data_IF_161017658759
#
_entry.id   IF_161017658759
#
_cell.length_a   1.000
_cell.length_b   1.000
_cell.length_c   1.000
_cell.angle_alpha   90.00
_cell.angle_beta   90.00
_cell.angle_gamma   90.00
#
_symmetry.space_group_name_H-M   'P 1'
#
loop_
_entity.id
_entity.type
_entity.pdbx_description
1 polymer ?
#
# COMPACT_ATOMS: atom_id res chain seq x y z
N UNK A 1 -4.18 4.72 -13.16
CA UNK A 1 -4.76 4.59 -11.49
C UNK A 1 -6.07 4.38 -11.90
N UNK A 2 -6.64 3.74 -11.27
CA UNK A 2 -7.68 3.82 -10.69
C UNK A 2 -8.77 5.27 -9.89
N UNK A 3 -9.35 6.09 -10.22
CA UNK A 3 -9.63 6.93 -9.68
C UNK A 3 -10.72 6.18 -8.79
N UNK A 4 -11.17 4.99 -8.66
CA UNK A 4 -12.29 4.28 -7.60
C UNK A 4 -11.49 3.74 -6.62
N UNK A 5 -10.35 3.45 -6.52
CA UNK A 5 -9.67 3.34 -5.84
C UNK A 5 -9.61 4.03 -4.20
N UNK A 6 -9.25 5.55 -4.62
CA UNK A 6 -8.89 6.61 -3.94
C UNK A 6 -10.44 6.84 -3.75
N UNK A 7 -11.44 7.37 -4.60
CA UNK A 7 -12.90 7.42 -4.02
C UNK A 7 -13.20 6.24 -2.88
N UNK A 8 -13.44 4.92 -3.06
CA UNK A 8 -13.77 4.17 -1.91
C UNK A 8 -12.67 4.34 -0.88
N UNK A 9 -11.46 4.51 -1.08
CA UNK A 9 -10.80 5.14 0.92
C UNK A 9 -11.31 6.08 0.91
N UNK A 10 -11.65 6.83 0.46
CA UNK A 10 -11.81 8.08 1.27
C UNK A 10 -13.41 8.31 1.93
N UNK A 11 -13.78 7.26 1.14
CA UNK A 11 -15.81 6.94 1.65
C UNK A 11 -15.68 6.39 2.82
N UNK A 12 -14.62 5.66 3.07
CA UNK A 12 -14.35 4.46 3.96
C UNK A 12 -13.95 5.17 5.14
N UNK A 13 -12.77 6.27 5.43
CA UNK A 13 -12.04 6.70 5.92
C UNK A 13 -13.31 7.77 6.49
N UNK A 14 -14.39 8.28 5.69
CA UNK A 14 -15.24 9.59 6.20
C UNK A 14 -16.18 8.60 6.86
N UNK A 15 -16.62 7.18 6.68
CA UNK A 15 -17.63 6.73 7.36
C UNK A 15 -17.29 6.26 9.12
N UNK A 16 -16.18 5.33 8.99
CA UNK A 16 -15.56 4.82 9.92
C UNK A 16 -14.82 5.75 11.39
N UNK A 17 -13.96 7.14 10.62
CA UNK A 17 -13.37 8.03 11.51
C UNK A 17 -13.81 8.98 11.30
N UNK A 18 -13.29 9.84 12.60
CA UNK A 18 -13.56 11.62 12.49
C UNK A 18 -12.23 12.20 11.87
N UNK A 19 -11.37 11.53 10.95
CA UNK A 19 -10.79 12.18 10.15
C UNK A 19 -10.94 13.41 9.17
N UNK A 20 -11.15 14.41 9.20
CA UNK A 20 -10.94 15.23 7.65
C UNK A 20 -10.83 14.70 6.74
N UNK A 21 -11.25 14.23 5.40
CA UNK A 21 -10.70 13.84 4.30
C UNK A 21 -11.49 14.82 3.05
N UNK A 22 -10.25 14.96 2.02
CA UNK A 22 -10.45 15.54 1.13
C UNK A 22 -11.34 14.97 0.24
N UNK A 23 -12.82 15.57 -0.71
CA UNK A 23 -13.54 14.82 -1.52
C UNK A 23 -12.88 13.81 -2.48
N UNK A 24 -11.50 14.43 -2.86
CA UNK A 24 -10.88 13.67 -3.74
C UNK A 24 -9.12 13.93 -3.40
N UNK A 25 -8.89 12.71 -3.86
CA UNK A 25 -7.34 12.45 -3.86
C UNK A 25 -6.47 13.07 -4.45
N UNK A 26 -5.02 13.30 -4.15
CA UNK A 26 -3.98 14.16 -5.29
C UNK A 26 -3.21 13.19 -6.01
N UNK A 27 -3.09 13.43 -6.93
CA UNK A 27 -1.79 12.82 -7.94
C UNK A 27 -0.74 13.19 -8.18
N UNK A 28 0.42 12.69 -7.66
CA UNK A 28 1.56 13.90 -7.15
C UNK A 28 2.77 12.54 -7.94
N UNK A 29 3.41 13.34 -9.15
CA UNK A 29 4.26 12.46 -9.54
C UNK A 29 5.64 12.21 -8.64
N UNK A 30 5.88 10.97 -8.32
CA UNK A 30 7.09 10.53 -7.34
C UNK A 30 8.59 11.69 -7.58
N UNK A 31 8.93 12.21 -8.89
CA UNK A 31 9.84 13.43 -9.10
C UNK A 31 9.43 14.20 -8.31
N UNK A 32 8.76 14.82 -8.08
CA UNK A 32 8.06 15.68 -7.86
C UNK A 32 8.21 16.07 -5.84
N UNK A 33 8.54 17.09 -5.25
CA UNK A 33 8.80 17.77 -3.84
C UNK A 33 7.14 17.68 -3.49
N UNK A 34 6.20 17.54 -4.34
CA UNK A 34 4.99 17.96 -3.74
C UNK A 34 4.43 16.52 -2.64
N UNK A 35 5.59 15.22 -2.73
CA UNK A 35 5.22 14.00 -2.20
C UNK A 35 5.40 14.45 -1.17
N UNK A 36 6.59 15.36 -0.28
CA UNK A 36 6.69 15.37 1.03
C UNK A 36 5.28 16.18 1.80
N UNK A 37 4.34 17.12 1.02
CA UNK A 37 3.17 17.69 1.40
C UNK A 37 2.41 16.49 2.24
N UNK A 38 2.36 15.11 1.70
CA UNK A 38 1.31 13.94 1.90
C UNK A 38 1.93 13.28 3.17
N UNK A 39 1.26 12.82 3.87
CA UNK A 39 1.67 12.24 5.26
C UNK A 39 2.17 10.32 4.70
N UNK A 40 0.57 10.22 3.89
CA UNK A 40 0.29 9.27 2.90
C UNK A 40 0.39 9.39 1.16
N UNK A 41 0.97 8.14 0.87
CA UNK A 41 1.07 8.11 -0.52
C UNK A 41 1.14 6.85 -0.81
N UNK A 42 0.35 6.45 -1.69
CA UNK A 42 -0.13 5.25 -2.62
C UNK A 42 0.50 5.32 -4.13
N UNK A 43 1.54 3.64 -4.26
CA UNK A 43 1.89 3.61 -5.54
C UNK A 43 1.62 2.04 -5.75
N UNK A 44 0.87 1.96 -7.17
CA UNK A 44 0.72 0.83 -7.95
C UNK A 44 0.99 0.92 -9.33
N UNK A 45 1.12 -0.19 -9.70
CA UNK A 45 1.33 -0.46 -11.22
C UNK A 45 1.38 -2.41 -11.69
N UNK A 46 1.26 -2.46 -13.18
CA UNK A 46 1.33 -3.46 -13.52
C UNK A 46 2.43 -3.91 -14.24
N UNK A 47 3.70 -2.27 -14.54
CA UNK A 47 4.91 -3.24 -15.57
C UNK A 47 5.67 -2.85 -14.71
N UNK A 48 7.32 -2.95 -15.44
CA UNK A 48 8.37 -3.03 -14.52
C UNK A 48 8.61 -1.97 -14.16
N UNK A 49 9.06 -1.40 -13.47
CA UNK A 49 9.46 -0.03 -12.47
C UNK A 49 10.77 -0.09 -12.76
N UNK A 50 11.23 1.43 -12.88
CA UNK A 50 12.62 2.48 -13.26
C UNK A 50 12.42 3.93 -12.54
N UNK A 51 12.36 3.70 -11.39
CA UNK A 51 13.03 5.44 -10.82
C UNK A 51 14.07 6.09 -11.83
N UNK A 52 13.50 7.49 -11.68
CA UNK A 52 14.58 8.20 -11.86
C UNK A 52 15.62 8.68 -10.70
N UNK A 53 17.04 8.81 -11.13
CA UNK A 53 17.33 9.64 -10.10
C UNK A 53 16.96 10.26 -9.17
N UNK A 54 16.02 11.16 -9.50
CA UNK A 54 15.01 12.28 -8.79
C UNK A 54 14.14 11.34 -7.80
N UNK A 55 13.19 10.70 -8.47
CA UNK A 55 12.57 9.76 -7.79
C UNK A 55 13.01 8.85 -6.59
N UNK A 56 13.97 8.32 -7.13
CA UNK A 56 14.71 7.40 -5.80
C UNK A 56 15.06 8.52 -4.79
N UNK A 57 16.00 10.04 -5.36
CA UNK A 57 15.85 10.57 -4.33
C UNK A 57 14.80 11.05 -3.08
N UNK A 58 14.00 11.19 -4.23
CA UNK A 58 12.93 11.98 -3.16
C UNK A 58 11.93 10.54 -2.62
N UNK A 59 12.14 9.62 -2.97
CA UNK A 59 11.64 8.52 -2.12
C UNK A 59 12.03 8.50 -0.72
N UNK A 60 13.52 8.01 -0.97
CA UNK A 60 14.44 8.16 0.21
C UNK A 60 13.82 9.24 1.16
N UNK A 61 13.85 10.52 0.41
CA UNK A 61 13.98 11.96 1.31
C UNK A 61 12.47 11.88 2.44
N UNK A 62 10.93 11.46 1.07
CA UNK A 62 10.04 10.90 1.89
C UNK A 62 10.32 9.94 3.08
N UNK A 63 10.68 9.09 2.96
CA UNK A 63 10.35 7.64 3.72
C UNK A 63 11.73 8.19 4.96
N UNK A 64 12.45 8.75 5.02
CA UNK A 64 13.15 9.46 5.80
C UNK A 64 13.04 10.64 6.82
N UNK A 65 11.97 11.23 5.95
CA UNK A 65 11.21 12.50 7.03
C UNK A 65 9.87 12.05 7.39
N UNK A 66 9.72 11.02 7.71
CA UNK A 66 8.58 10.36 8.50
C UNK A 66 7.03 9.97 7.93
N UNK A 67 7.67 10.17 6.17
CA UNK A 67 6.61 9.83 5.32
C UNK A 67 5.94 8.60 5.08
N UNK A 68 4.55 8.30 4.93
CA UNK A 68 4.43 6.86 5.04
C UNK A 68 3.96 6.41 3.78
N UNK A 69 4.63 5.49 2.54
CA UNK A 69 4.13 4.99 1.21
C UNK A 69 3.97 3.79 1.20
N UNK A 70 3.17 3.20 0.17
CA UNK A 70 2.83 2.08 0.13
C UNK A 70 3.22 1.48 -1.48
N UNK A 71 3.65 0.37 -1.79
CA UNK A 71 3.89 0.16 -2.95
C UNK A 71 2.59 -1.12 -3.22
N UNK A 72 2.04 -1.34 -4.02
CA UNK A 72 1.46 -2.29 -4.43
C UNK A 72 1.14 -3.10 -5.54
N UNK A 73 2.02 -4.18 -5.65
CA UNK A 73 1.38 -5.19 -6.68
C UNK A 73 0.54 -5.31 -7.30
N UNK A 74 -0.07 -5.17 -8.46
CA UNK A 74 -1.20 -5.12 -9.07
C UNK A 74 -1.47 -6.68 -9.69
N UNK A 75 -0.18 -7.20 -10.18
CA UNK A 75 -0.05 -8.70 -10.76
C UNK A 75 -0.21 -9.76 -9.77
N UNK A 76 -0.11 -9.63 -8.66
CA UNK A 76 -0.03 -10.64 -7.53
C UNK A 76 0.85 -11.95 -8.15
N UNK A 77 2.13 -11.28 -8.53
CA UNK A 77 3.07 -12.24 -9.36
C UNK A 77 3.90 -12.46 -8.65
N UNK A 78 4.95 -13.00 -8.14
CA UNK A 78 6.53 -13.14 -7.46
C UNK A 78 7.58 -12.86 -8.39
N UNK A 79 6.79 -13.95 -9.58
CA UNK A 79 7.87 -14.19 -10.65
C UNK A 79 7.46 -12.89 -11.73
N UNK A 80 6.33 -12.23 -11.40
CA UNK A 80 6.02 -10.93 -12.44
C UNK A 80 7.39 -9.98 -12.16
N UNK A 81 7.57 -9.11 -14.03
CA UNK A 81 8.55 -8.13 -14.02
C UNK A 81 8.12 -7.00 -12.63
N UNK A 82 6.88 -6.46 -12.36
CA UNK A 82 6.23 -5.55 -11.43
C UNK A 82 7.13 -5.85 -10.35
N UNK A 83 6.89 -7.02 -9.74
CA UNK A 83 7.43 -7.34 -8.45
C UNK A 83 8.92 -7.51 -8.28
N UNK A 84 9.36 -8.15 -8.87
CA UNK A 84 11.39 -8.03 -9.20
C UNK A 84 11.99 -6.60 -9.44
N UNK A 85 11.07 -5.70 -10.61
CA UNK A 85 11.77 -4.38 -10.44
C UNK A 85 11.46 -3.49 -9.31
N UNK A 86 10.23 -3.39 -8.53
CA UNK A 86 9.73 -3.18 -7.63
C UNK A 86 11.02 -3.11 -6.15
N UNK A 87 11.12 -4.66 -6.07
CA UNK A 87 12.39 -5.01 -5.21
C UNK A 87 13.75 -4.22 -5.44
N UNK A 88 14.31 -4.08 -6.90
CA UNK A 88 14.99 -3.89 -7.28
C UNK A 88 15.72 -2.37 -6.41
N UNK A 89 14.44 -1.65 -7.05
CA UNK A 89 14.36 -0.17 -6.92
C UNK A 89 14.59 0.19 -5.08
N UNK A 90 13.64 -0.61 -4.96
CA UNK A 90 13.75 -0.60 -3.17
C UNK A 90 15.06 -0.79 -2.42
N UNK A 91 16.21 -1.84 -3.39
CA UNK A 91 17.51 -2.60 -2.69
C UNK A 91 18.15 -1.33 -3.22
N UNK A 92 17.72 -0.30 -4.58
CA UNK A 92 19.21 0.37 -4.88
C UNK A 92 18.59 2.07 -4.06
N UNK A 93 17.48 1.87 -3.79
CA UNK A 93 17.06 2.89 -2.70
C UNK A 93 17.77 3.33 -0.95
N UNK A 94 17.40 1.89 -0.49
CA UNK A 94 17.26 1.88 0.89
C UNK A 94 18.39 0.64 1.19
N UNK A 95 19.06 0.18 0.11
CA UNK A 95 19.79 -1.05 0.21
C UNK A 95 19.28 -2.70 0.42
N UNK A 96 20.17 -3.55 0.01
CA UNK A 96 20.19 -4.91 -0.54
C UNK A 96 19.29 -5.71 0.50
N UNK A 97 19.26 -5.30 1.78
CA UNK A 97 18.73 -5.81 3.28
C UNK A 97 18.18 -5.35 3.52
N UNK A 98 17.12 -3.95 2.92
CA UNK A 98 16.72 -2.98 3.83
C UNK A 98 14.89 -3.83 3.72
N UNK A 99 14.57 -3.93 3.53
CA UNK A 99 13.21 -5.23 3.00
C UNK A 99 13.48 -5.81 3.66
N UNK A 100 12.26 -6.10 4.72
CA UNK A 100 12.01 -7.33 5.96
C UNK A 100 10.80 -7.31 5.72
N UNK A 101 10.45 -8.97 6.65
CA UNK A 101 8.75 -9.31 6.80
C UNK A 101 8.56 -8.35 7.86
N UNK A 102 7.25 -7.91 8.12
CA UNK A 102 6.20 -7.60 8.87
C UNK A 102 5.51 -8.69 9.70
N UNK A 103 5.95 -8.43 10.67
CA UNK A 103 5.32 -9.75 11.75
C UNK A 103 3.57 -9.64 11.85
N UNK A 104 2.88 -10.59 11.55
CA UNK A 104 1.50 -10.88 11.29
C UNK A 104 0.87 -10.40 12.60
N UNK A 105 1.60 -9.99 14.10
CA UNK A 105 1.51 -9.82 15.27
C UNK A 105 1.50 -7.84 15.17
N UNK A 106 2.20 -7.41 14.40
CA UNK A 106 2.73 -5.76 13.79
C UNK A 106 1.45 -4.94 14.09
N UNK A 107 1.51 -4.04 15.49
CA UNK A 107 0.13 -2.70 15.17
C UNK A 107 -0.41 -2.40 13.96
N UNK A 108 0.33 -2.44 12.93
CA UNK A 108 -0.67 -1.93 11.49
C UNK A 108 -1.80 -2.79 11.53
N UNK A 109 -1.97 -4.26 11.70
CA UNK A 109 -2.96 -4.96 11.83
C UNK A 109 -3.94 -4.63 12.73
N UNK A 110 -4.01 -4.12 13.88
CA UNK A 110 -4.46 -3.76 14.94
C UNK A 110 -4.94 -2.16 15.19
N UNK A 111 -4.25 -1.50 14.09
CA UNK A 111 -4.26 -0.11 14.70
C UNK A 111 -5.52 0.78 14.48
N UNK A 112 -6.81 -0.03 14.05
CA UNK A 112 -7.95 0.86 13.71
C UNK A 112 -9.17 -0.51 13.67
N UNK A 113 -8.71 -1.34 13.02
CA UNK A 113 -9.78 -2.46 12.52
C UNK A 113 -8.85 -3.81 13.07
N UNK A 114 -9.21 -5.12 13.85
CA UNK A 114 -8.72 -6.11 13.96
C UNK A 114 -8.57 -6.90 12.82
N UNK A 115 -7.79 -7.40 12.63
CA UNK A 115 -7.13 -8.44 11.78
C UNK A 115 -5.49 -9.37 12.74
N UNK A 116 -6.56 -10.36 12.92
CA UNK A 116 -5.73 -10.96 14.00
C UNK A 116 -5.03 -12.11 13.42
N UNK A 117 -5.00 -12.57 12.06
CA UNK A 117 -4.45 -13.39 11.07
C UNK A 117 -2.70 -12.19 10.12
N UNK A 118 -2.76 -11.43 10.48
CA UNK A 118 -1.60 -10.23 9.45
C UNK A 118 -2.45 -9.77 8.32
N UNK A 119 -2.03 -9.25 7.30
CA UNK A 119 -2.54 -8.56 6.42
C UNK A 119 -3.78 -10.03 5.75
N UNK A 120 -5.05 -9.21 5.50
CA UNK A 120 -6.16 -9.94 4.94
C UNK A 120 -5.90 -10.25 3.33
N UNK A 121 -6.78 -11.01 3.21
CA UNK A 121 -6.19 -12.01 2.15
C UNK A 121 -7.32 -11.50 1.12
N UNK A 122 -6.95 -10.92 -0.08
CA UNK A 122 -7.91 -10.62 -0.98
C UNK A 122 -8.70 -11.51 -2.35
N UNK A 123 -9.76 -11.04 -2.53
CA UNK A 123 -10.50 -11.85 -2.98
C UNK A 123 -9.69 -12.49 -4.23
N UNK A 124 -8.77 -11.94 -5.29
CA UNK A 124 -7.78 -12.22 -6.17
C UNK A 124 -6.91 -13.68 -5.58
N UNK A 125 -6.26 -13.48 -4.28
CA UNK A 125 -5.45 -14.66 -4.17
C UNK A 125 -6.49 -16.09 -3.67
N UNK A 126 -7.78 -15.59 -3.36
CA UNK A 126 -8.57 -16.51 -2.88
C UNK A 126 -9.21 -17.44 -3.75
N UNK A 127 -9.24 -16.57 -5.33
CA UNK A 127 -9.97 -17.35 -6.22
C UNK A 127 -8.26 -18.27 -7.38
N UNK A 128 -7.29 -17.99 -6.97
CA UNK A 128 -6.19 -17.91 -7.48
C UNK A 128 -5.48 -17.61 -8.76
N UNK A 129 -6.01 -16.24 -8.93
CA UNK A 129 -5.54 -15.37 -9.67
C UNK A 129 -3.89 -14.79 -9.82
N UNK A 130 -3.13 -14.29 -10.41
CA UNK A 130 -1.68 -14.37 -10.49
C UNK A 130 -1.08 -15.84 -10.25
N UNK A 131 -0.43 -15.70 -9.56
CA UNK A 131 0.55 -16.85 -8.90
C UNK A 131 0.25 -18.29 -7.99
N UNK A 132 -1.55 -18.37 -7.64
CA UNK A 132 -1.90 -18.53 -7.15
C UNK A 132 -1.25 -19.05 -5.81
N UNK A 133 -0.53 -18.15 -5.18
CA UNK A 133 -0.47 -17.82 -4.02
C UNK A 133 -1.12 -16.83 -2.64
N UNK A 134 -1.37 -17.69 -1.38
CA UNK A 134 -2.19 -16.97 -0.76
C UNK A 134 -0.63 -16.10 0.14
N UNK A 135 -0.35 -14.86 -0.04
CA UNK A 135 0.87 -14.03 0.32
C UNK A 135 0.67 -13.63 1.80
N UNK A 136 1.32 -14.43 2.87
CA UNK A 136 1.02 -14.69 3.88
C UNK A 136 1.71 -13.19 4.49
N UNK A 137 2.57 -12.72 4.01
CA UNK A 137 3.33 -11.38 4.80
C UNK A 137 3.14 -10.13 4.15
N UNK A 138 3.47 -8.96 4.51
CA UNK A 138 3.54 -7.56 3.84
C UNK A 138 5.34 -7.34 4.02
N UNK A 139 5.77 -6.73 3.35
CA UNK A 139 7.37 -6.43 3.72
C UNK A 139 7.56 -4.99 3.85
N UNK A 140 8.28 -4.45 4.43
CA UNK A 140 8.66 -3.18 4.69
C UNK A 140 9.86 -2.59 4.79
N UNK A 141 10.04 -1.02 4.63
CA UNK A 141 11.63 -0.70 4.63
C UNK A 141 11.27 0.25 6.24
N UNK A 142 11.82 -0.69 7.41
CA UNK A 142 12.03 0.56 8.54
C UNK A 142 12.76 1.49 9.11
N UNK A 143 12.43 2.38 9.70
CA UNK A 143 13.09 3.79 10.04
C UNK A 143 12.87 3.21 11.87
N UNK A 144 14.14 3.06 12.68
CA UNK A 144 13.59 2.42 14.29
C UNK A 144 12.58 1.44 13.68
N UNK A 145 11.36 1.29 14.84
CA UNK A 145 10.34 0.83 15.13
C UNK A 145 9.15 1.09 13.83
N UNK A 146 9.39 2.10 13.37
CA UNK A 146 8.18 2.62 12.42
C UNK A 146 8.54 2.68 10.26
N UNK A 147 7.68 1.78 10.54
CA UNK A 147 7.41 1.48 8.62
C UNK A 147 7.62 2.81 8.03
N UNK A 148 8.24 2.74 7.04
CA UNK A 148 8.08 3.98 6.01
C UNK A 148 8.00 3.70 4.81
N UNK A 149 8.14 2.39 4.58
CA UNK A 149 7.47 2.11 3.19
C UNK A 149 6.82 0.63 3.25
N UNK A 150 5.80 0.01 2.99
CA UNK A 150 4.89 -1.18 3.23
C UNK A 150 5.27 -1.68 1.11
N UNK A 151 5.31 -2.78 1.45
CA UNK A 151 5.56 -2.98 -0.15
C UNK A 151 4.39 -4.73 0.12
N UNK A 152 3.20 -4.58 -1.08
CA UNK A 152 2.43 -5.85 -1.26
C UNK A 152 2.36 -6.25 -2.44
N UNK A 153 2.09 -7.68 -2.04
CA UNK A 153 2.14 -8.58 -3.58
C UNK A 153 0.57 -9.04 -3.11
N UNK A 154 -0.37 -8.76 -2.94
CA UNK A 154 -1.96 -9.01 -2.47
C UNK A 154 -2.86 -8.29 -3.77
N UNK A 155 -2.71 -7.31 -4.58
CA UNK A 155 -3.39 -6.55 -5.47
C UNK A 155 -4.68 -5.85 -4.72
N UNK A 156 -3.98 -4.75 -3.28
CA UNK A 156 -5.47 -4.55 -2.65
C UNK A 156 -5.83 -3.39 -3.57
N UNK A 157 -5.13 -2.67 -4.15
CA UNK A 157 -5.70 -2.25 -4.85
C UNK A 157 -6.87 -2.15 -6.02
N UNK A 158 -6.88 -3.66 -6.87
CA UNK A 158 -7.92 -3.81 -7.95
C UNK A 158 -9.09 -4.19 -6.97
N UNK A 159 -8.59 -4.50 -5.70
CA UNK A 159 -10.47 -5.15 -4.80
C UNK A 159 -10.71 -4.20 -3.61
N UNK A 160 -10.00 -2.82 -3.71
CA UNK A 160 -10.69 -1.44 -3.28
C UNK A 160 -10.43 -0.49 -4.34
N UNK A 161 -10.59 -1.10 -5.30
CA UNK A 161 -11.45 -0.10 -7.30
C UNK A 161 -12.82 -1.24 -7.31
N UNK A 162 -12.96 -1.66 -6.19
CA UNK A 162 -14.71 -2.53 -6.52
C UNK A 162 -15.98 -1.26 -6.92
N UNK A 163 -16.28 -1.34 -7.43
CA UNK A 163 -18.17 -0.48 -7.86
C UNK A 163 -19.03 -0.81 -7.31
N UNK A 164 -19.94 -0.58 -7.08
CA UNK A 164 -21.60 -0.55 -6.69
C UNK A 164 -22.19 -1.96 -7.02
N UNK A 165 -22.01 -2.03 -8.00
CA UNK A 165 -22.55 -3.54 -8.80
C UNK A 165 -21.67 -4.88 -7.97
N UNK A 166 -20.36 -4.39 -7.62
CA UNK A 166 -19.88 -5.72 -7.62
C UNK A 166 -19.44 -5.68 -5.63
N UNK A 167 -19.84 -4.27 -5.13
CA UNK A 167 -19.73 -4.16 -3.48
C UNK A 167 -20.85 -4.36 -2.50
N UNK A 168 -22.20 -4.71 -3.62
CA UNK A 168 -23.56 -5.31 -2.98
C UNK A 168 -23.46 -6.79 -3.19
N UNK A 169 -22.45 -7.50 -3.74
CA UNK A 169 -22.14 -8.73 -2.41
C UNK A 169 -21.14 -8.83 -1.78
N UNK A 170 -20.11 -7.93 -1.51
CA UNK A 170 -19.69 -7.91 -0.46
C UNK A 170 -19.73 -7.60 0.92
N UNK A 171 -20.19 -8.72 1.94
CA UNK A 171 -20.56 -8.84 3.18
C UNK A 171 -19.46 -7.90 4.52
N UNK A 172 -17.94 -7.65 3.99
CA UNK A 172 -16.97 -7.33 4.79
C UNK A 172 -16.52 -5.63 3.49
N UNK A 173 -16.29 -4.68 3.93
CA UNK A 173 -15.64 -3.70 3.44
C UNK A 173 -14.49 -3.89 3.20
N UNK A 174 -13.52 -4.58 2.21
CA UNK A 174 -12.57 -5.07 1.16
C UNK A 174 -11.44 -3.45 2.13
N UNK A 175 -12.07 -2.37 2.02
CA UNK A 175 -10.97 -1.26 2.46
C UNK A 175 -10.49 -0.50 4.02
N UNK A 176 -11.16 -1.49 4.58
CA UNK A 176 -10.95 -1.79 5.99
C UNK A 176 -9.35 -1.74 6.52
N UNK A 177 -8.85 -2.19 5.68
CA UNK A 177 -7.29 -2.32 5.91
C UNK A 177 -6.41 -1.13 5.76
N UNK A 178 -6.70 -0.31 4.22
CA UNK A 178 -6.42 0.68 4.29
C UNK A 178 -7.14 1.79 5.56
N UNK A 179 -7.67 1.74 5.89
CA UNK A 179 -8.19 2.46 7.19
C UNK A 179 -7.11 2.70 8.35
N UNK A 180 -6.47 1.26 8.56
CA UNK A 180 -5.20 1.18 9.44
C UNK A 180 -3.76 1.19 8.51
N UNK A 181 -4.15 1.79 7.45
CA UNK A 181 -3.02 1.78 6.87
C UNK A 181 -2.38 3.58 6.86
N UNK A 182 -3.58 4.03 6.97
CA UNK A 182 -3.59 5.90 7.37
C UNK A 182 -4.18 6.44 8.38
N UNK A 183 -4.80 5.39 9.63
CA UNK A 183 -4.32 5.56 10.56
C UNK A 183 -2.80 5.64 11.14
N UNK A 184 -2.66 4.64 10.94
CA UNK A 184 -1.11 3.82 11.08
C UNK A 184 0.00 5.64 10.40
N UNK A 185 -0.27 5.74 9.43
CA UNK A 185 0.30 6.86 8.79
C UNK A 185 0.23 8.36 9.49
N UNK A 186 -0.73 8.37 10.14
CA UNK A 186 -1.17 10.12 10.83
C UNK A 186 -0.29 9.58 12.40
N UNK A 187 -0.16 8.44 13.04
CA UNK A 187 0.22 8.74 14.45
C UNK A 187 1.27 7.69 14.63
N UNK A 188 2.08 7.04 13.60
CA UNK A 188 3.12 6.25 14.04
C UNK A 188 4.08 7.48 13.65
#
# INVERSE_FOLDING_TARGET
>A
MSLALVANLIDTIARYTILPVAPRGSIVPLGSRRILEHPFVWFTGHFPLAFTRQERTNLREYVDRGGFIVIDDHNHDIDGEFHKTALEEIATVFGPDALEEIPNDHPLYTKFFEFDRGPPATSHELNGWGDNLLHRHLYGVLRGDRIGLLYSNKDYTSEWSFGPDTKRFIAVDPTRFGVNLVVYALTS
#
